data_IF_838032124929
#
_entry.id   IF_838032124929
#
_cell.length_a   1.000
_cell.length_b   1.000
_cell.length_c   1.000
_cell.angle_alpha   90.00
_cell.angle_beta   90.00
_cell.angle_gamma   90.00
#
_symmetry.space_group_name_H-M   'P 1'
#
loop_
_entity.id
_entity.type
_entity.pdbx_description
1 polymer ?
#
# COMPACT_ATOMS: atom_id res chain seq x y z
N UNK A 1 30.39 -0.59 -23.84
CA UNK A 1 30.63 0.64 -22.88
C UNK A 1 31.44 0.52 -21.82
N UNK A 2 32.56 0.94 -21.77
CA UNK A 2 33.29 1.24 -20.12
C UNK A 2 32.67 1.07 -19.11
N UNK A 3 33.56 0.34 -18.36
CA UNK A 3 32.79 -0.28 -16.64
C UNK A 3 32.86 0.77 -16.05
N UNK A 4 33.64 2.27 -16.00
CA UNK A 4 33.95 3.38 -15.76
C UNK A 4 32.20 4.25 -16.01
N UNK A 5 31.85 4.31 -16.97
CA UNK A 5 30.48 4.55 -17.05
C UNK A 5 29.28 4.27 -16.51
N UNK A 6 29.07 2.77 -15.83
CA UNK A 6 28.41 2.53 -15.20
C UNK A 6 28.82 2.72 -13.77
N UNK A 7 29.29 2.74 -13.43
CA UNK A 7 29.95 3.09 -11.75
C UNK A 7 29.75 4.45 -12.17
N UNK A 8 29.93 5.10 -13.05
CA UNK A 8 29.75 6.86 -12.46
C UNK A 8 27.90 7.33 -12.67
N UNK A 9 27.41 6.55 -13.82
CA UNK A 9 25.70 6.44 -13.94
C UNK A 9 25.11 6.01 -12.53
N UNK A 10 25.61 4.94 -11.47
CA UNK A 10 24.98 4.78 -10.18
C UNK A 10 25.64 5.24 -9.09
N UNK A 11 26.73 5.94 -8.86
CA UNK A 11 27.13 7.23 -8.04
C UNK A 11 26.22 8.43 -8.08
N UNK A 12 25.65 8.64 -9.66
CA UNK A 12 25.07 9.96 -10.10
C UNK A 12 23.50 9.53 -9.43
N UNK A 13 22.80 8.33 -9.19
CA UNK A 13 21.73 8.08 -8.86
C UNK A 13 21.59 7.51 -7.07
N UNK A 14 22.43 7.19 -7.15
CA UNK A 14 22.43 7.33 -5.84
C UNK A 14 22.50 8.36 -4.89
N UNK A 15 23.24 9.71 -5.20
CA UNK A 15 23.11 10.70 -5.28
C UNK A 15 23.67 10.56 -3.37
N UNK A 16 22.43 11.62 -2.59
CA UNK A 16 23.27 11.53 -0.66
C UNK A 16 23.12 10.12 -0.45
N UNK A 17 22.36 9.17 -0.75
CA UNK A 17 21.79 8.24 -0.18
C UNK A 17 23.56 7.66 -0.29
N UNK A 18 23.26 6.93 1.64
CA UNK A 18 24.49 6.21 2.17
C UNK A 18 24.63 4.86 2.78
N UNK A 19 23.33 4.40 3.03
CA UNK A 19 22.36 3.05 3.10
C UNK A 19 21.52 2.47 2.65
N UNK A 20 22.24 1.47 1.81
CA UNK A 20 21.75 0.58 0.76
C UNK A 20 21.14 -0.50 1.20
N UNK A 21 20.27 -1.65 0.90
CA UNK A 21 19.77 -2.84 1.24
C UNK A 21 20.01 -3.13 -0.58
N UNK A 22 20.57 -4.05 -1.19
CA UNK A 22 20.29 -4.63 -2.20
C UNK A 22 19.21 -5.80 -2.18
N UNK A 23 18.12 -5.73 -3.44
CA UNK A 23 17.71 -7.17 -3.41
C UNK A 23 18.42 -8.17 -4.55
N UNK A 24 19.24 -8.78 -3.57
CA UNK A 24 20.27 -9.88 -4.20
C UNK A 24 19.75 -11.48 -4.47
N UNK A 25 19.25 -11.72 -5.95
CA UNK A 25 18.53 -13.16 -6.07
C UNK A 25 19.87 -14.26 -6.59
N UNK A 26 21.64 -13.69 -6.58
CA UNK A 26 22.22 -14.42 -7.13
C UNK A 26 22.52 -14.77 -8.82
N UNK A 27 21.50 -13.93 -9.59
CA UNK A 27 21.10 -14.00 -11.41
C UNK A 27 22.40 -12.32 -11.21
N UNK A 28 22.55 -13.02 -12.63
CA UNK A 28 23.76 -12.03 -13.91
C UNK A 28 23.30 -10.45 -12.89
N UNK A 29 21.81 -9.68 -13.27
CA UNK A 29 21.68 -8.63 -13.18
C UNK A 29 21.75 -8.20 -11.55
N UNK A 30 21.51 -8.84 -10.09
CA UNK A 30 21.87 -8.15 -9.01
C UNK A 30 23.17 -8.84 -8.70
N UNK A 31 24.20 -9.59 -9.53
CA UNK A 31 25.69 -9.58 -9.00
C UNK A 31 26.02 -8.50 -9.71
N UNK A 32 25.87 -7.99 -10.99
CA UNK A 32 26.46 -7.01 -11.50
C UNK A 32 26.16 -5.67 -10.93
N UNK A 33 24.85 -5.89 -10.27
CA UNK A 33 24.64 -4.31 -9.19
C UNK A 33 25.05 -4.50 -8.42
N UNK A 34 25.40 -5.84 -7.53
CA UNK A 34 25.99 -5.68 -5.76
C UNK A 34 27.53 -5.70 -6.60
N UNK A 35 28.20 -5.88 -7.19
CA UNK A 35 29.33 -5.39 -7.54
C UNK A 35 29.82 -4.38 -7.95
N UNK A 36 29.04 -3.65 -8.56
CA UNK A 36 28.90 -2.63 -8.76
C UNK A 36 29.44 -1.51 -7.85
N UNK A 37 28.17 -1.61 -6.73
CA UNK A 37 27.96 -0.72 -5.37
C UNK A 37 29.54 -1.54 -4.43
N UNK A 38 30.10 -2.54 -4.65
CA UNK A 38 31.51 -3.34 -3.57
C UNK A 38 32.47 -2.30 -4.70
N UNK A 39 32.35 -2.30 -5.72
CA UNK A 39 33.40 -0.83 -6.17
C UNK A 39 33.74 0.12 -5.93
N UNK A 40 32.35 1.08 -5.97
CA UNK A 40 31.76 2.29 -5.56
C UNK A 40 32.46 2.07 -3.72
N UNK A 41 31.57 1.76 -3.34
CA UNK A 41 32.18 1.46 -1.79
C UNK A 41 33.58 1.82 -1.61
N UNK A 42 34.51 1.38 -2.50
CA UNK A 42 35.92 1.62 -2.57
C UNK A 42 36.42 3.19 -2.51
N UNK A 43 35.19 4.01 -3.28
CA UNK A 43 35.39 5.20 -3.56
C UNK A 43 34.84 6.04 -2.63
N UNK A 44 33.63 5.77 -1.72
CA UNK A 44 32.63 6.17 -0.98
C UNK A 44 32.79 5.50 0.58
N UNK A 45 33.90 5.72 1.29
CA UNK A 45 33.88 4.82 2.58
C UNK A 45 32.80 4.97 3.86
N UNK A 46 31.94 5.58 2.96
CA UNK A 46 30.72 5.69 4.16
C UNK A 46 29.77 4.69 3.39
N UNK A 47 29.88 4.46 2.41
CA UNK A 47 28.81 3.64 2.05
C UNK A 47 28.40 2.51 2.72
N UNK A 48 27.45 2.60 3.82
CA UNK A 48 26.90 1.05 4.28
C UNK A 48 26.41 0.29 2.98
N UNK A 49 26.41 -0.91 2.93
CA UNK A 49 25.75 -1.87 1.84
C UNK A 49 25.66 -3.39 2.37
N UNK A 50 24.35 -3.52 2.35
CA UNK A 50 24.10 -5.38 2.50
C UNK A 50 23.15 -5.77 1.47
N UNK A 51 22.79 -6.39 1.31
CA UNK A 51 22.28 -7.73 0.96
C UNK A 51 20.80 -8.40 1.30
N UNK A 52 19.98 -8.95 0.40
CA UNK A 52 18.95 -9.35 0.94
C UNK A 52 18.30 -10.36 -0.40
N UNK A 53 18.94 -11.67 0.08
CA UNK A 53 17.93 -13.00 -0.57
C UNK A 53 16.63 -13.36 -0.01
N UNK A 54 16.15 -13.51 -1.26
CA UNK A 54 14.55 -14.26 -0.56
C UNK A 54 14.71 -15.62 -1.21
N UNK A 55 14.41 -16.84 -0.52
CA UNK A 55 14.00 -17.89 -0.24
C UNK A 55 12.62 -18.43 -0.57
N UNK A 56 12.25 -18.84 -1.80
CA UNK A 56 10.87 -18.40 -1.59
C UNK A 56 10.47 -20.00 -1.86
N UNK A 57 11.35 -20.93 -1.59
CA UNK A 57 11.37 -22.71 -2.05
C UNK A 57 10.49 -23.12 -2.94
N UNK A 58 10.76 -22.44 -3.90
CA UNK A 58 9.74 -23.03 -5.05
C UNK A 58 10.66 -23.76 -6.01
N UNK A 59 11.94 -23.81 -6.06
CA UNK A 59 12.89 -24.17 -6.93
C UNK A 59 13.77 -25.32 -6.15
N UNK A 60 13.65 -26.70 -7.07
CA UNK A 60 14.41 -27.22 -6.07
C UNK A 60 16.09 -27.01 -5.87
N UNK A 61 16.83 -26.36 -6.63
CA UNK A 61 18.16 -25.33 -6.02
C UNK A 61 17.84 -24.22 -5.25
N UNK A 62 16.77 -23.78 -4.66
CA UNK A 62 16.63 -22.73 -3.72
C UNK A 62 18.12 -22.61 -2.71
N UNK A 63 17.83 -24.17 -1.85
CA UNK A 63 18.85 -23.65 -0.92
C UNK A 63 20.36 -23.96 -1.58
N UNK A 64 20.43 -24.24 -2.77
CA UNK A 64 22.07 -23.93 -3.31
C UNK A 64 22.38 -22.65 -4.01
N UNK A 65 21.14 -22.09 -4.39
CA UNK A 65 20.81 -20.60 -4.47
C UNK A 65 21.17 -19.52 -3.27
N UNK A 66 20.96 -19.81 -2.64
CA UNK A 66 21.07 -19.17 -1.14
C UNK A 66 22.73 -18.96 -0.26
N UNK A 67 22.67 -20.54 -0.41
CA UNK A 67 24.42 -20.99 -0.27
C UNK A 67 24.95 -19.93 -1.49
N UNK A 68 24.78 -20.08 -3.00
CA UNK A 68 25.91 -19.08 -3.53
C UNK A 68 25.33 -17.85 -2.95
N UNK A 69 25.16 -17.15 -2.59
CA UNK A 69 24.37 -15.38 -2.51
C UNK A 69 25.77 -15.39 -1.04
N UNK A 70 25.30 -16.57 0.14
CA UNK A 70 26.13 -16.48 1.00
C UNK A 70 27.63 -16.14 0.81
N UNK A 71 27.85 -17.03 0.19
CA UNK A 71 29.65 -17.68 -0.37
C UNK A 71 29.78 -16.10 -1.19
N UNK A 72 29.45 -14.95 -2.28
CA UNK A 72 29.36 -14.65 -2.42
C UNK A 72 29.54 -13.17 -1.96
N UNK A 73 28.48 -13.25 -1.04
CA UNK A 73 28.59 -11.57 0.07
C UNK A 73 29.86 -12.07 1.40
N UNK A 74 30.11 -13.15 1.46
CA UNK A 74 31.51 -13.43 2.51
C UNK A 74 32.44 -12.83 1.43
N UNK A 75 32.62 -13.39 0.47
CA UNK A 75 33.94 -12.98 -0.43
C UNK A 75 33.94 -10.94 -0.38
N UNK A 76 32.45 -10.57 -0.84
CA UNK A 76 32.81 -9.12 -0.88
C UNK A 76 32.62 -8.23 0.60
N UNK A 77 32.86 -8.81 1.72
CA UNK A 77 32.49 -8.86 2.70
C UNK A 77 30.96 -7.66 3.48
N UNK A 78 30.19 -8.22 2.63
CA UNK A 78 28.88 -7.92 2.94
C UNK A 78 28.24 -9.08 3.49
N UNK A 79 27.58 -7.83 4.23
CA UNK A 79 26.04 -8.90 5.33
C UNK A 79 24.86 -8.92 4.58
N UNK A 80 24.94 -10.25 4.28
CA UNK A 80 23.34 -10.77 3.94
C UNK A 80 22.23 -11.20 4.70
N UNK A 81 21.05 -11.10 4.26
CA UNK A 81 20.05 -11.23 5.40
C UNK A 81 19.45 -12.69 4.16
N UNK A 82 18.99 -13.68 4.57
CA UNK A 82 18.31 -14.65 3.95
C UNK A 82 16.85 -14.63 4.39
N UNK A 83 16.02 -14.10 4.04
CA UNK A 83 14.45 -14.16 3.95
C UNK A 83 13.73 -15.70 3.50
N UNK A 84 12.95 -16.38 4.27
CA UNK A 84 12.32 -17.30 3.71
C UNK A 84 10.61 -16.89 3.72
N UNK A 85 10.08 -17.17 2.65
CA UNK A 85 8.89 -16.94 2.77
C UNK A 85 8.14 -18.27 1.83
N UNK A 86 6.93 -18.10 1.92
CA UNK A 86 5.65 -18.91 1.91
C UNK A 86 4.75 -17.73 0.71
N UNK A 87 4.80 -18.42 -0.67
CA UNK A 87 4.23 -18.31 -1.79
C UNK A 87 3.36 -18.86 -1.56
N UNK A 88 1.53 -18.52 -1.46
CA UNK A 88 0.73 -19.06 -2.01
C UNK A 88 0.23 -18.26 -3.34
N UNK A 89 0.33 -19.35 -4.40
CA UNK A 89 -0.55 -19.21 -5.82
C UNK A 89 -2.08 -19.11 -5.93
N UNK A 90 -2.70 -19.19 -4.91
CA UNK A 90 -4.18 -19.31 -4.87
C UNK A 90 -4.72 -18.60 -5.68
N UNK A 91 -4.37 -16.97 -5.16
CA UNK A 91 -5.42 -15.76 -5.68
C UNK A 91 -4.45 -15.22 -6.40
N UNK A 92 -4.41 -15.58 -7.81
CA UNK A 92 -3.88 -14.35 -8.62
C UNK A 92 -2.52 -14.91 -9.23
N UNK A 93 -2.69 -16.25 -9.07
CA UNK A 93 -1.19 -17.10 -9.51
C UNK A 93 0.51 -17.11 -9.30
N UNK A 94 1.34 -18.03 -9.50
CA UNK A 94 2.19 -17.90 -8.58
C UNK A 94 3.47 -16.96 -9.04
N UNK A 95 3.38 -16.00 -10.00
CA UNK A 95 4.34 -15.21 -10.45
C UNK A 95 3.90 -14.01 -9.19
N UNK A 96 2.74 -13.85 -9.13
CA UNK A 96 2.33 -12.17 -8.49
C UNK A 96 2.08 -13.11 -7.14
N UNK A 97 2.05 -13.49 -7.00
CA UNK A 97 2.39 -14.11 -5.15
C UNK A 97 3.75 -14.31 -5.23
N UNK A 98 4.48 -14.61 -5.99
CA UNK A 98 5.93 -14.94 -5.44
C UNK A 98 6.37 -13.52 -5.64
N UNK A 99 6.37 -12.52 -6.34
CA UNK A 99 6.33 -11.13 -6.45
C UNK A 99 5.87 -10.41 -5.38
N UNK A 100 4.83 -10.50 -4.74
CA UNK A 100 4.14 -10.00 -3.45
C UNK A 100 4.83 -10.27 -1.94
N UNK A 101 5.05 -11.67 -2.05
CA UNK A 101 5.93 -12.21 -0.56
C UNK A 101 7.58 -11.60 -0.93
N UNK A 102 7.92 -11.33 -2.45
CA UNK A 102 9.94 -10.79 -2.17
C UNK A 102 9.58 -9.59 -1.91
N UNK A 103 8.20 -8.17 -2.21
CA UNK A 103 8.04 -7.65 -2.10
C UNK A 103 7.79 -7.34 -0.39
N UNK A 104 6.97 -7.86 0.13
CA UNK A 104 6.86 -8.05 1.62
C UNK A 104 8.20 -8.18 2.46
N UNK A 105 8.93 -9.32 2.23
CA UNK A 105 10.22 -9.70 2.75
C UNK A 105 11.33 -8.49 2.73
N UNK A 106 11.37 -7.87 1.67
CA UNK A 106 11.84 -6.82 1.34
C UNK A 106 11.81 -5.25 2.75
N UNK A 107 10.28 -5.05 2.68
CA UNK A 107 10.09 -3.92 3.48
C UNK A 107 9.82 -4.62 4.77
N UNK A 108 10.14 -5.76 5.07
CA UNK A 108 10.69 -6.41 6.75
C UNK A 108 11.98 -6.14 7.03
N UNK A 109 12.47 -6.37 6.35
CA UNK A 109 14.23 -6.64 6.42
C UNK A 109 15.40 -4.81 6.21
N UNK A 110 13.84 -3.92 5.53
CA UNK A 110 14.55 -2.58 5.62
C UNK A 110 14.38 -2.00 7.16
N UNK A 111 15.27 -1.61 7.14
CA UNK A 111 15.38 -0.46 8.16
C UNK A 111 15.52 1.27 7.50
N UNK A 112 15.14 1.70 9.16
CA UNK A 112 14.54 3.36 8.46
C UNK A 112 15.75 4.16 8.38
N UNK A 113 15.72 4.77 6.91
CA UNK A 113 16.29 5.39 6.55
C UNK A 113 17.38 4.69 5.43
N UNK A 114 17.40 3.27 5.35
CA UNK A 114 17.57 2.62 4.27
C UNK A 114 17.14 2.84 2.95
N UNK A 115 17.81 1.99 1.50
CA UNK A 115 17.31 2.58 0.70
C UNK A 115 17.56 1.25 -0.48
N UNK A 116 16.17 0.55 -0.95
CA UNK A 116 16.37 -0.50 -1.50
C UNK A 116 16.58 -0.25 -2.95
N UNK A 117 17.61 -1.15 -3.12
CA UNK A 117 18.16 -1.42 -4.69
C UNK A 117 17.76 -2.53 -5.37
N UNK A 118 17.28 -2.34 -6.53
CA UNK A 118 16.82 -3.49 -7.29
C UNK A 118 17.67 -3.53 -8.64
N UNK A 119 18.33 -4.55 -9.51
CA UNK A 119 18.64 -4.92 -10.53
C UNK A 119 18.13 -5.11 -11.91
N UNK A 120 16.47 -4.45 -11.80
CA UNK A 120 15.69 -4.40 -12.90
C UNK A 120 16.22 -3.32 -13.71
N UNK A 121 16.58 -3.97 -15.74
CA UNK A 121 16.86 -3.45 -16.64
C UNK A 121 16.38 -3.00 -17.73
N UNK A 122 16.53 -2.44 -18.77
CA UNK A 122 16.32 -2.11 -20.00
C UNK A 122 14.94 -3.42 -20.66
N UNK A 123 15.29 -3.80 -20.85
CA UNK A 123 14.63 -5.09 -20.87
C UNK A 123 13.36 -5.10 -20.05
N UNK A 124 13.48 -4.82 -18.18
CA UNK A 124 12.61 -5.93 -17.90
C UNK A 124 11.39 -4.07 -18.01
N UNK A 125 11.93 -3.57 -18.35
CA UNK A 125 11.00 -2.11 -18.55
C UNK A 125 10.03 -2.46 -19.69
N UNK A 126 10.96 -3.00 -21.02
CA UNK A 126 10.09 -3.19 -22.56
C UNK A 126 9.04 -4.25 -21.88
N UNK A 127 9.66 -5.30 -20.98
CA UNK A 127 8.20 -6.46 -20.97
C UNK A 127 7.16 -5.23 -19.94
N UNK A 128 7.44 -4.72 -18.83
CA UNK A 128 6.39 -3.76 -17.98
C UNK A 128 5.45 -3.17 -18.86
N UNK A 129 6.22 -2.41 -20.04
CA UNK A 129 5.25 -1.95 -21.25
C UNK A 129 4.47 -2.53 -21.83
N UNK A 130 5.00 -3.69 -22.34
CA UNK A 130 4.33 -4.71 -23.10
C UNK A 130 2.81 -5.39 -22.73
N UNK A 131 3.40 -6.03 -21.41
CA UNK A 131 2.41 -5.84 -20.39
C UNK A 131 1.40 -4.72 -19.75
N UNK A 132 1.75 -4.06 -19.89
CA UNK A 132 0.76 -2.57 -19.39
C UNK A 132 -0.18 -2.67 -20.76
N UNK A 133 0.49 -2.29 -22.24
CA UNK A 133 -0.53 -2.36 -23.74
C UNK A 133 -0.82 -3.69 -23.61
N UNK A 134 -0.80 -4.96 -23.18
CA UNK A 134 -1.48 -6.39 -23.41
C UNK A 134 -3.40 -5.77 -22.53
N UNK A 135 -2.70 -5.49 -21.61
CA UNK A 135 -3.68 -4.68 -20.33
C UNK A 135 -4.67 -3.82 -20.56
N UNK A 136 -4.52 -2.89 -22.06
CA UNK A 136 -5.49 -1.72 -22.45
C UNK A 136 -4.70 -0.82 -21.71
N UNK A 137 -4.10 -0.26 -20.89
CA UNK A 137 -3.55 0.35 -20.21
C UNK A 137 -3.01 2.13 -20.99
N UNK A 138 -3.47 2.91 -20.00
CA UNK A 138 -3.24 4.29 -20.53
C UNK A 138 -1.98 4.68 -20.23
N UNK A 139 -1.82 6.31 -20.62
CA UNK A 139 0.05 6.83 -19.95
C UNK A 139 0.32 6.16 -18.73
N UNK A 140 -0.34 6.62 -17.38
CA UNK A 140 -0.02 6.28 -16.39
C UNK A 140 0.57 4.89 -16.52
N UNK A 141 -0.23 3.67 -16.69
CA UNK A 141 0.49 2.32 -16.53
C UNK A 141 1.07 2.28 -17.80
N UNK A 142 1.36 2.62 -19.36
CA UNK A 142 2.19 2.67 -20.42
C UNK A 142 3.72 3.30 -19.72
N UNK A 143 4.03 3.96 -18.45
CA UNK A 143 5.00 4.73 -18.08
C UNK A 143 5.64 3.89 -17.38
N UNK A 144 5.44 2.30 -17.07
CA UNK A 144 6.09 1.14 -16.85
C UNK A 144 6.84 1.89 -15.65
N UNK A 145 8.03 0.76 -15.33
CA UNK A 145 8.51 1.47 -13.73
C UNK A 145 9.44 2.72 -14.13
N UNK A 146 9.41 3.78 -12.79
CA UNK A 146 10.18 4.46 -12.61
C UNK A 146 11.53 4.22 -11.75
N UNK A 147 12.59 5.12 -12.48
CA UNK A 147 13.92 4.56 -11.41
C UNK A 147 13.90 4.81 -9.96
N UNK A 148 13.43 5.99 -9.43
CA UNK A 148 12.94 6.08 -8.32
C UNK A 148 11.55 5.97 -7.73
N UNK A 149 11.42 5.16 -6.73
CA UNK A 149 10.03 5.23 -6.46
C UNK A 149 9.90 4.98 -4.39
N UNK A 150 8.49 5.28 -4.11
CA UNK A 150 8.79 5.07 -2.67
C UNK A 150 8.04 3.39 -2.03
N UNK A 151 8.30 3.06 -0.92
CA UNK A 151 7.84 1.89 -0.80
C UNK A 151 7.54 1.79 1.04
N UNK A 152 6.72 2.06 1.55
CA UNK A 152 6.27 2.98 2.73
C UNK A 152 6.98 3.90 2.89
N UNK A 153 7.97 4.08 3.75
CA UNK A 153 8.89 5.09 4.15
C UNK A 153 9.66 4.96 3.45
N UNK A 154 10.49 3.86 3.01
CA UNK A 154 11.71 3.88 1.99
C UNK A 154 11.86 4.03 0.89
N UNK A 155 12.85 4.67 0.06
CA UNK A 155 12.65 4.61 -0.98
C UNK A 155 13.62 3.17 -2.22
N UNK A 156 13.10 3.25 -3.05
CA UNK A 156 13.44 1.84 -4.21
C UNK A 156 13.93 2.74 -5.20
N UNK A 157 14.86 2.43 -5.27
CA UNK A 157 15.94 2.66 -6.72
C UNK A 157 16.28 1.60 -7.37
N UNK A 158 15.91 1.94 -9.14
CA UNK A 158 16.64 1.04 -10.06
C UNK A 158 17.68 1.44 -10.84
N UNK A 159 18.93 1.33 -10.31
CA UNK A 159 19.89 2.15 -11.11
C UNK A 159 20.18 1.75 -12.70
N UNK A 160 19.79 0.05 -12.77
CA UNK A 160 20.12 -0.50 -14.49
C UNK A 160 19.22 -0.30 -14.95
N UNK A 161 18.15 0.20 -14.60
CA UNK A 161 17.10 0.78 -15.41
C UNK A 161 16.91 1.25 -17.35
N UNK A 162 17.93 2.02 -17.61
CA UNK A 162 18.79 2.67 -19.05
C UNK A 162 19.65 1.33 -19.38
N UNK A 163 19.94 0.47 -18.77
CA UNK A 163 21.27 -0.11 -19.15
C UNK A 163 20.20 -1.94 -20.01
N UNK A 164 20.98 -2.16 -20.82
CA UNK A 164 20.94 -3.31 -21.43
C UNK A 164 21.40 -4.84 -20.80
N UNK A 165 20.87 -6.00 -21.30
CA UNK A 165 21.23 -7.19 -20.39
C UNK A 165 22.67 -7.23 -21.39
N UNK A 166 22.87 -7.13 -23.02
CA UNK A 166 24.13 -7.35 -23.39
C UNK A 166 25.19 -7.02 -22.50
N UNK A 167 24.89 -5.52 -21.96
CA UNK A 167 25.86 -4.36 -21.38
C UNK A 167 26.30 -4.81 -19.71
N UNK A 168 25.02 -5.41 -19.54
CA UNK A 168 25.33 -6.90 -17.84
C UNK A 168 26.13 -7.47 -18.00
N UNK A 169 25.87 -8.10 -18.82
CA UNK A 169 26.54 -9.55 -19.71
C UNK A 169 28.43 -9.11 -20.04
N UNK A 170 28.44 -7.93 -20.58
CA UNK A 170 29.64 -7.72 -20.93
C UNK A 170 30.73 -7.35 -20.14
N UNK A 171 29.76 -6.51 -19.01
CA UNK A 171 30.69 -5.99 -17.40
C UNK A 171 30.80 -7.69 -17.04
N UNK A 172 30.32 -8.66 -16.38
CA UNK A 172 30.31 -9.66 -15.33
C UNK A 172 30.86 -10.32 -16.18
N UNK A 173 31.33 -10.41 -17.58
CA UNK A 173 32.75 -11.08 -18.33
C UNK A 173 33.94 -10.18 -18.39
N UNK A 174 33.97 -9.20 -18.14
CA UNK A 174 34.67 -8.19 -17.89
C UNK A 174 35.44 -8.42 -16.61
N UNK A 175 34.78 -8.45 -15.51
CA UNK A 175 34.85 -8.68 -14.18
C UNK A 175 35.01 -10.08 -13.51
N UNK A 176 34.98 -11.53 -14.79
CA UNK A 176 34.93 -12.76 -14.34
C UNK A 176 34.13 -13.06 -13.29
N UNK A 177 32.98 -12.62 -13.05
CA UNK A 177 31.83 -12.51 -12.17
C UNK A 177 30.90 -13.87 -12.18
N UNK A 178 31.16 -15.01 -11.70
CA UNK A 178 30.25 -15.69 -11.62
C UNK A 178 28.44 -15.67 -10.96
N UNK A 179 27.27 -16.19 -11.73
CA UNK A 179 26.25 -15.87 -11.23
C UNK A 179 25.31 -17.12 -11.65
N UNK A 180 24.26 -17.36 -10.98
CA UNK A 180 23.40 -18.15 -10.81
C UNK A 180 22.25 -18.21 -12.39
N UNK A 181 21.76 -19.14 -13.08
CA UNK A 181 21.08 -19.27 -14.02
C UNK A 181 19.74 -19.95 -13.71
N UNK A 182 18.84 -19.35 -13.42
CA UNK A 182 17.99 -20.15 -13.07
C UNK A 182 16.57 -20.56 -13.98
N UNK A 183 16.55 -22.03 -14.26
CA UNK A 183 15.65 -22.74 -14.82
C UNK A 183 14.47 -22.69 -14.95
N UNK A 184 13.61 -21.69 -14.51
CA UNK A 184 12.26 -21.12 -14.40
C UNK A 184 12.21 -20.02 -15.20
N UNK A 185 13.38 -19.38 -15.48
CA UNK A 185 13.55 -18.10 -16.54
C UNK A 185 12.99 -19.15 -17.90
N UNK A 186 13.48 -20.07 -17.91
CA UNK A 186 12.65 -20.86 -19.51
C UNK A 186 11.74 -21.26 -19.93
N UNK A 187 10.65 -20.73 -18.70
CA UNK A 187 9.50 -21.40 -19.05
C UNK A 187 8.39 -20.65 -19.68
N UNK A 188 8.02 -20.78 -21.18
CA UNK A 188 7.46 -19.49 -21.20
C UNK A 188 6.08 -19.63 -20.77
N UNK A 189 5.24 -20.51 -20.45
CA UNK A 189 3.95 -20.19 -19.88
C UNK A 189 3.60 -18.80 -18.96
N UNK A 190 4.79 -18.35 -18.33
CA UNK A 190 4.81 -16.92 -17.68
C UNK A 190 4.71 -15.99 -18.84
N UNK A 191 3.97 -15.17 -19.06
CA UNK A 191 3.91 -14.03 -19.96
C UNK A 191 4.91 -13.36 -19.71
N UNK A 192 5.87 -12.98 -19.04
CA UNK A 192 7.04 -12.25 -18.87
C UNK A 192 7.95 -13.31 -19.93
N UNK A 193 8.20 -14.64 -19.10
CA UNK A 193 9.24 -15.31 -19.81
C UNK A 193 8.90 -15.40 -21.74
N UNK A 194 7.20 -15.44 -21.36
CA UNK A 194 6.60 -15.72 -23.22
C UNK A 194 7.54 -14.65 -23.84
N UNK A 195 7.36 -13.16 -23.20
CA UNK A 195 7.94 -11.95 -24.04
C UNK A 195 9.18 -11.86 -24.36
N UNK A 196 9.86 -12.55 -23.27
CA UNK A 196 11.43 -12.34 -23.39
C UNK A 196 12.27 -13.30 -23.97
N UNK A 197 11.66 -14.51 -24.06
CA UNK A 197 12.16 -15.92 -25.11
C UNK A 197 11.46 -15.79 -26.07
N UNK A 198 10.22 -15.23 -26.78
CA UNK A 198 9.71 -15.44 -27.71
C UNK A 198 9.47 -13.97 -28.77
N UNK A 199 9.26 -13.11 -27.99
CA UNK A 199 8.74 -11.49 -28.77
C UNK A 199 9.34 -10.73 -28.73
N UNK A 200 10.49 -9.99 -27.72
CA UNK A 200 11.72 -9.19 -27.24
C UNK A 200 12.60 -9.97 -28.73
N UNK A 201 13.17 -11.39 -28.70
CA UNK A 201 14.60 -11.29 -29.98
C UNK A 201 14.11 -11.29 -31.02
N UNK A 202 12.29 -11.98 -31.57
CA UNK A 202 11.80 -11.31 -32.78
C UNK A 202 11.96 -9.67 -33.54
N UNK A 203 11.08 -8.93 -32.07
CA UNK A 203 11.42 -7.39 -32.07
C UNK A 203 12.77 -7.04 -32.65
N UNK A 204 13.79 -7.20 -31.43
CA UNK A 204 15.18 -7.40 -31.90
C UNK A 204 15.70 -6.89 -33.30
N UNK A 205 15.58 -8.48 -33.78
CA UNK A 205 16.03 -8.77 -35.04
C UNK A 205 15.44 -8.03 -35.98
N UNK A 206 13.84 -7.33 -36.13
CA UNK A 206 14.43 -6.12 -37.41
C UNK A 206 14.37 -5.04 -36.80
N UNK A 207 14.40 -4.44 -35.35
CA UNK A 207 14.49 -3.01 -34.34
C UNK A 207 15.25 -3.80 -33.71
N UNK A 208 16.81 -3.33 -33.82
CA UNK A 208 18.09 -3.53 -33.01
C UNK A 208 18.05 -3.06 -31.55
N UNK A 209 17.22 -1.80 -31.05
CA UNK A 209 16.39 -0.93 -30.49
C UNK A 209 15.48 -0.69 -29.56
N UNK A 210 14.55 -1.98 -30.08
CA UNK A 210 13.31 -1.88 -29.58
C UNK A 210 13.06 -1.16 -28.28
N UNK A 211 13.87 -2.31 -27.32
CA UNK A 211 13.76 -1.73 -26.21
C UNK A 211 14.17 -0.37 -25.71
N UNK A 212 15.66 0.27 -26.43
CA UNK A 212 15.54 1.14 -25.97
C UNK A 212 13.98 2.51 -26.37
N UNK A 213 13.59 2.41 -27.54
CA UNK A 213 12.66 3.15 -27.73
C UNK A 213 11.42 2.53 -27.17
N UNK A 214 11.48 1.45 -26.36
CA UNK A 214 9.94 1.63 -25.25
C UNK A 214 9.96 2.15 -24.20
N UNK A 215 11.57 1.98 -23.47
CA UNK A 215 11.48 2.41 -22.40
C UNK A 215 11.91 4.14 -22.36
N UNK A 216 11.94 4.74 -23.66
CA UNK A 216 11.59 5.80 -24.02
C UNK A 216 10.32 6.38 -24.44
N UNK A 217 8.96 5.60 -24.70
CA UNK A 217 7.94 6.04 -24.77
C UNK A 217 7.39 5.89 -23.11
N UNK A 218 7.89 5.03 -22.69
CA UNK A 218 7.21 4.86 -21.17
C UNK A 218 7.71 6.09 -20.43
N UNK A 219 8.92 6.68 -20.49
CA UNK A 219 9.46 8.43 -20.43
C UNK A 219 8.61 9.27 -20.29
N UNK A 220 8.16 9.29 -21.59
CA UNK A 220 7.10 10.19 -22.84
C UNK A 220 5.96 10.15 -21.85
N UNK A 221 5.45 8.66 -21.44
CA UNK A 221 4.22 8.84 -20.97
C UNK A 221 4.18 9.26 -19.37
N UNK A 222 5.22 9.14 -18.72
CA UNK A 222 5.51 9.39 -17.16
C UNK A 222 5.73 10.96 -17.33
N UNK A 223 6.45 11.84 -17.97
CA UNK A 223 6.46 12.90 -18.13
C UNK A 223 5.02 14.05 -18.39
N UNK A 224 4.22 13.35 -19.28
CA UNK A 224 2.25 13.12 -19.60
C UNK A 224 1.91 13.57 -18.33
N UNK A 225 2.33 12.30 -17.53
CA UNK A 225 1.86 12.53 -16.06
C UNK A 225 1.66 13.25 -14.91
N UNK A 226 2.67 13.53 -14.86
CA UNK A 226 3.97 14.75 -14.31
C UNK A 226 3.44 16.11 -14.62
N UNK A 227 3.30 16.50 -15.95
CA UNK A 227 3.48 17.84 -16.17
C UNK A 227 1.49 17.75 -15.66
N UNK A 228 0.45 16.19 -15.81
CA UNK A 228 -0.95 16.58 -15.17
C UNK A 228 -0.76 16.46 -13.77
N UNK A 229 -0.23 16.14 -12.74
CA UNK A 229 0.60 16.67 -11.82
C UNK A 229 0.36 17.98 -11.05
N UNK A 230 1.10 18.53 -11.93
CA UNK A 230 1.04 20.23 -12.05
C UNK A 230 0.08 20.74 -12.30
N UNK A 231 -0.75 20.63 -13.57
CA UNK A 231 -2.06 21.44 -13.91
C UNK A 231 -3.01 20.85 -13.16
N UNK A 232 -3.02 20.07 -12.09
CA UNK A 232 -4.33 19.71 -11.69
C UNK A 232 -3.63 19.68 -9.99
N UNK A 233 -2.50 20.04 -9.66
CA UNK A 233 -2.52 20.23 -8.09
C UNK A 233 -3.20 21.07 -7.30
N UNK A 234 -3.58 22.45 -7.79
CA UNK A 234 -4.33 23.29 -6.99
C UNK A 234 -5.86 23.09 -7.39
N UNK A 235 -6.27 22.26 -8.07
CA UNK A 235 -7.67 22.10 -8.08
C UNK A 235 -7.52 20.80 -7.19
N UNK A 236 -7.07 19.56 -6.97
CA UNK A 236 -6.93 18.91 -6.32
C UNK A 236 -7.04 19.03 -4.79
N UNK A 237 -5.84 19.84 -4.34
CA UNK A 237 -6.11 19.98 -3.21
C UNK A 237 -7.09 20.96 -2.69
N UNK A 238 -7.71 22.02 -3.54
CA UNK A 238 -9.12 22.88 -3.48
C UNK A 238 -10.17 21.80 -2.80
N UNK A 239 -10.38 20.44 -3.28
CA UNK A 239 -11.21 19.61 -3.69
C UNK A 239 -10.86 18.81 -1.59
N UNK A 240 -10.02 18.64 -1.31
CA UNK A 240 -9.68 17.57 -0.30
C UNK A 240 -9.90 18.85 1.09
N UNK A 241 -10.30 17.68 2.26
CA UNK A 241 -10.51 17.94 3.26
C UNK A 241 -9.03 17.23 4.68
N UNK A 242 -9.32 17.72 5.26
CA UNK A 242 -8.49 17.34 6.59
C UNK A 242 -7.79 15.63 6.73
N UNK A 243 -9.46 14.95 6.16
CA UNK A 243 -9.53 13.15 6.18
C UNK A 243 -9.12 13.39 4.66
N UNK A 244 -8.50 14.05 4.04
CA UNK A 244 -8.27 13.83 2.55
C UNK A 244 -9.59 13.37 1.36
N UNK A 245 -10.64 13.44 1.79
CA UNK A 245 -11.74 12.93 1.19
C UNK A 245 -12.61 13.95 0.24
N UNK A 246 -12.25 13.38 -1.14
CA UNK A 246 -12.71 14.15 -1.84
C UNK A 246 -14.08 14.91 -1.91
N UNK A 247 -14.20 16.51 -2.64
CA UNK A 247 -15.28 16.64 -2.73
C UNK A 247 -15.86 16.47 -4.16
N UNK A 248 -17.01 15.81 -4.52
CA UNK A 248 -17.76 15.93 -5.59
C UNK A 248 -18.20 17.08 -6.49
N UNK A 249 -18.55 18.09 -5.96
CA UNK A 249 -18.51 19.11 -6.65
C UNK A 249 -18.10 19.75 -7.51
N UNK A 250 -16.81 20.07 -7.38
CA UNK A 250 -16.02 20.75 -7.81
C UNK A 250 -15.74 19.47 -9.10
N UNK A 251 -16.23 18.49 -9.14
CA UNK A 251 -15.81 17.59 -10.60
C UNK A 251 -17.04 17.34 -11.50
N UNK A 252 -18.51 17.72 -10.73
CA UNK A 252 -20.00 17.96 -11.61
C UNK A 252 -19.40 18.75 -13.50
N UNK A 253 -18.91 19.51 -13.02
CA UNK A 253 -18.97 20.66 -14.15
C UNK A 253 -17.31 20.05 -15.08
N UNK A 254 -16.51 19.71 -14.59
CA UNK A 254 -15.51 18.63 -15.23
C UNK A 254 -15.79 18.16 -16.24
N UNK A 255 -14.74 17.83 -17.73
CA UNK A 255 -14.97 16.95 -18.59
C UNK A 255 -14.71 15.54 -17.99
N UNK A 256 -15.63 14.08 -18.24
CA UNK A 256 -14.60 12.81 -17.84
C UNK A 256 -13.49 12.59 -18.07
N UNK A 257 -12.77 13.26 -18.75
CA UNK A 257 -11.16 12.85 -18.90
C UNK A 257 -10.62 13.60 -17.81
N UNK A 258 -11.00 14.71 -17.20
CA UNK A 258 -10.45 16.01 -16.09
C UNK A 258 -10.49 14.72 -15.22
N UNK A 259 -11.90 15.00 -15.22
CA UNK A 259 -12.50 14.16 -14.12
C UNK A 259 -11.87 12.69 -13.36
N UNK A 260 -11.49 12.29 -14.09
CA UNK A 260 -11.01 10.45 -14.42
C UNK A 260 -9.34 10.56 -13.82
N UNK A 261 -8.96 12.20 -14.60
CA UNK A 261 -7.46 12.78 -13.83
C UNK A 261 -7.52 12.59 -12.31
N UNK A 262 -8.19 14.00 -12.12
CA UNK A 262 -8.58 13.86 -10.48
C UNK A 262 -8.86 12.92 -9.52
N UNK A 263 -9.65 11.71 -9.96
CA UNK A 263 -9.53 10.93 -9.30
C UNK A 263 -8.52 10.26 -8.95
N UNK A 264 -7.58 9.28 -10.36
CA UNK A 264 -6.30 9.00 -10.38
C UNK A 264 -5.50 9.48 -9.43
N UNK A 265 -4.92 10.70 -9.43
CA UNK A 265 -4.15 11.34 -8.40
C UNK A 265 -5.16 11.59 -6.87
N UNK A 266 -6.08 11.46 -6.64
CA UNK A 266 -6.82 11.67 -5.61
C UNK A 266 -6.94 9.95 -4.82
N UNK A 267 -6.54 9.38 -5.55
CA UNK A 267 -6.45 7.29 -5.21
C UNK A 267 -5.00 7.16 -5.05
N UNK A 268 -4.24 7.95 -5.78
CA UNK A 268 -2.66 7.65 -5.80
C UNK A 268 -2.11 8.39 -4.52
N UNK A 269 -2.85 9.39 -3.63
CA UNK A 269 -2.71 9.61 -1.79
C UNK A 269 -2.44 8.18 -1.03
N UNK A 270 -3.45 7.21 -1.48
CA UNK A 270 -3.11 6.57 -1.06
C UNK A 270 -2.64 5.02 -0.63
N UNK A 271 -1.74 5.08 -1.53
CA UNK A 271 -0.97 3.71 -1.46
C UNK A 271 -1.84 2.87 -2.42
N UNK A 272 -2.29 2.82 -2.90
CA UNK A 272 -3.48 1.71 -3.10
C UNK A 272 -3.45 1.37 -4.69
N UNK A 273 -3.75 0.22 -4.99
CA UNK A 273 -3.36 -0.01 -6.41
C UNK A 273 -4.48 0.95 -7.72
N UNK A 274 -3.75 1.80 -8.41
CA UNK A 274 -4.36 2.21 -9.34
C UNK A 274 -5.72 1.45 -10.41
N UNK A 275 -6.63 2.00 -10.07
CA UNK A 275 -7.93 1.58 -10.94
C UNK A 275 -7.98 1.59 -12.49
N UNK A 276 -8.47 0.53 -12.87
CA UNK A 276 -8.77 -0.02 -14.49
C UNK A 276 -9.68 1.54 -14.63
N UNK A 277 -9.76 1.97 -16.00
CA UNK A 277 -10.73 2.69 -16.81
C UNK A 277 -12.30 2.85 -15.93
N UNK A 278 -12.42 1.55 -16.26
CA UNK A 278 -14.08 0.98 -16.26
C UNK A 278 -14.38 0.99 -14.44
N UNK A 279 -13.33 1.24 -14.12
CA UNK A 279 -13.45 1.00 -12.30
C UNK A 279 -13.76 2.58 -11.75
N UNK A 280 -12.72 3.35 -12.82
CA UNK A 280 -13.05 4.76 -12.30
C UNK A 280 -14.36 5.51 -13.05
N UNK A 281 -14.90 4.79 -13.95
CA UNK A 281 -16.22 4.99 -15.16
C UNK A 281 -17.60 4.75 -13.68
N UNK A 282 -17.28 3.50 -13.00
CA UNK A 282 -17.95 3.12 -11.95
C UNK A 282 -18.13 4.08 -11.08
N UNK A 283 -16.87 4.46 -10.33
CA UNK A 283 -16.66 5.09 -9.31
C UNK A 283 -17.79 6.29 -9.17
N UNK A 284 -17.50 6.85 -10.57
CA UNK A 284 -18.16 7.77 -10.94
C UNK A 284 -19.42 8.06 -10.56
N UNK A 285 -20.41 6.81 -11.87
CA UNK A 285 -21.56 6.73 -11.91
C UNK A 285 -22.39 6.03 -10.95
N UNK A 286 -21.80 4.98 -9.93
CA UNK A 286 -22.63 4.34 -9.19
C UNK A 286 -22.38 4.60 -7.82
N UNK A 287 -21.03 5.49 -8.09
CA UNK A 287 -20.80 6.08 -6.30
C UNK A 287 -21.28 7.74 -5.92
N UNK A 288 -20.71 8.14 -7.03
CA UNK A 288 -20.31 9.68 -6.88
C UNK A 288 -21.56 10.59 -7.28
N UNK A 289 -22.27 9.70 -8.46
CA UNK A 289 -23.54 10.22 -8.80
C UNK A 289 -24.79 9.69 -8.34
N UNK A 290 -24.65 8.82 -7.21
CA UNK A 290 -25.83 7.86 -6.65
C UNK A 290 -26.37 9.14 -5.84
N UNK A 291 -27.57 8.49 -5.21
CA UNK A 291 -28.71 9.08 -4.52
C UNK A 291 -28.17 9.69 -3.15
N UNK A 292 -28.34 10.45 -2.73
CA UNK A 292 -27.89 11.28 -0.85
C UNK A 292 -27.90 10.03 0.19
N UNK A 293 -29.27 9.11 -0.25
CA UNK A 293 -29.76 8.41 0.96
C UNK A 293 -29.19 6.53 0.68
N UNK A 294 -28.18 6.94 -0.77
CA UNK A 294 -27.45 5.49 -1.21
C UNK A 294 -26.62 5.51 0.02
N UNK A 295 -26.11 4.17 0.33
CA UNK A 295 -25.03 3.99 1.19
C UNK A 295 -24.06 3.11 -0.45
N UNK A 296 -23.55 3.81 -1.23
CA UNK A 296 -23.02 3.14 -2.43
C UNK A 296 -21.74 2.98 -2.21
N UNK A 297 -21.08 1.99 -2.59
CA UNK A 297 -19.70 1.08 -2.32
C UNK A 297 -18.82 0.96 -3.61
N UNK A 298 -17.90 1.28 -3.47
CA UNK A 298 -16.93 0.44 -4.81
C UNK A 298 -15.54 -0.20 -4.04
N UNK A 299 -15.50 -1.67 -4.36
CA UNK A 299 -14.36 -2.46 -3.69
C UNK A 299 -13.28 -2.27 -4.88
N UNK A 300 -12.13 -1.68 -4.29
CA UNK A 300 -10.91 -1.57 -5.01
C UNK A 300 -9.98 -2.49 -4.01
N UNK A 301 -9.75 -3.84 -4.23
CA UNK A 301 -9.30 -4.98 -3.99
C UNK A 301 -9.96 -5.35 -2.27
N UNK A 302 -8.54 -4.88 -1.39
CA UNK A 302 -8.91 -4.61 0.29
C UNK A 302 -9.45 -3.36 0.55
N UNK A 303 -9.44 -2.05 -0.28
CA UNK A 303 -9.85 -0.66 -0.11
C UNK A 303 -11.60 -0.57 -0.18
N UNK A 304 -12.55 0.16 0.08
CA UNK A 304 -13.16 0.41 -0.42
C UNK A 304 -13.50 2.02 -0.36
N UNK A 305 -14.06 2.50 -1.75
CA UNK A 305 -14.72 3.76 -1.87
C UNK A 305 -16.08 3.80 -1.41
N UNK A 306 -16.36 4.82 -1.09
CA UNK A 306 -18.02 5.39 -0.71
C UNK A 306 -18.28 6.67 -0.44
N UNK A 307 -19.19 7.20 -0.53
CA UNK A 307 -20.00 8.56 -0.58
C UNK A 307 -20.03 9.10 0.65
N UNK A 308 -20.34 10.65 0.95
CA UNK A 308 -20.93 10.64 2.46
C UNK A 308 -21.02 12.00 2.00
N UNK A 309 -22.24 12.98 2.63
CA UNK A 309 -22.15 14.56 2.43
C UNK A 309 -21.49 15.14 1.31
N UNK A 310 -21.64 14.84 0.18
CA UNK A 310 -21.39 15.30 -1.54
C UNK A 310 -19.66 14.92 -1.36
N UNK A 311 -18.70 13.83 -0.49
CA UNK A 311 -17.67 13.76 -0.65
C UNK A 311 -17.16 11.97 -0.83
N UNK A 312 -16.64 11.96 -1.07
CA UNK A 312 -15.39 10.55 -1.41
C UNK A 312 -14.82 10.21 -0.48
N UNK A 313 -14.99 9.35 -0.47
CA UNK A 313 -13.71 8.79 1.37
C UNK A 313 -13.26 7.68 0.50
N UNK A 314 -11.73 7.12 0.11
CA UNK A 314 -11.13 6.02 0.59
C UNK A 314 -10.74 5.58 1.72
N UNK A 315 -11.39 4.15 1.87
CA UNK A 315 -11.09 3.62 3.09
C UNK A 315 -10.06 2.51 3.39
N UNK A 316 -9.84 2.46 4.49
CA UNK A 316 -8.99 0.72 4.21
C UNK A 316 -9.91 -0.20 4.42
N UNK A 317 -9.21 -1.85 4.72
CA UNK A 317 -10.42 -2.36 4.73
C UNK A 317 -10.83 -2.77 6.13
N UNK A 318 -11.62 -3.17 6.52
CA UNK A 318 -12.18 -2.80 8.18
C UNK A 318 -13.24 -4.28 8.37
N UNK A 319 -12.79 -4.75 9.38
CA UNK A 319 -13.44 -6.10 9.65
C UNK A 319 -14.95 -5.69 10.14
N UNK A 320 -15.88 -6.47 10.04
CA UNK A 320 -16.99 -6.82 10.54
C UNK A 320 -16.77 -7.02 11.68
N UNK A 321 -17.63 -5.84 12.98
CA UNK A 321 -17.74 -6.26 14.17
C UNK A 321 -19.02 -6.36 14.38
N UNK A 322 -20.19 -6.54 14.05
CA UNK A 322 -21.38 -6.53 14.15
C UNK A 322 -21.93 -7.42 15.24
N UNK A 323 -21.33 -8.46 15.20
CA UNK A 323 -21.88 -9.55 16.16
C UNK A 323 -20.90 -9.21 17.53
N UNK A 324 -19.72 -9.04 17.16
CA UNK A 324 -18.81 -8.49 18.85
C UNK A 324 -19.23 -8.27 19.80
N UNK A 325 -19.40 -9.20 21.03
CA UNK A 325 -19.61 -8.56 22.42
C UNK A 325 -18.30 -8.86 23.35
N UNK A 326 -17.90 -7.75 23.68
CA UNK A 326 -16.69 -7.75 24.35
C UNK A 326 -16.60 -7.49 26.16
N UNK A 327 -16.90 -8.21 27.36
CA UNK A 327 -17.17 -8.24 28.63
C UNK A 327 -15.67 -7.61 29.08
N UNK A 328 -16.12 -6.62 29.76
CA UNK A 328 -15.57 -5.68 30.43
C UNK A 328 -15.24 -5.98 32.07
N UNK A 329 -14.80 -5.79 32.58
CA UNK A 329 -14.63 -6.13 34.02
C UNK A 329 -13.75 -5.20 34.99
N UNK A 330 -13.58 -3.79 33.66
CA UNK A 330 -13.37 -2.48 34.61
C UNK A 330 -12.17 -2.26 35.53
N UNK A 331 -11.68 -3.43 36.30
CA UNK A 331 -10.15 -3.24 36.55
C UNK A 331 -9.14 -3.52 35.64
N UNK A 332 -9.05 -3.17 34.35
CA UNK A 332 -8.23 -3.43 33.38
C UNK A 332 -8.41 -2.78 32.38
N UNK A 333 -7.86 -1.50 31.45
CA UNK A 333 -8.20 -1.54 30.20
C UNK A 333 -8.57 -2.13 29.19
N UNK A 334 -9.76 -1.79 28.47
CA UNK A 334 -9.95 -2.92 27.30
C UNK A 334 -9.51 -2.38 25.91
N UNK A 335 -8.99 -3.47 25.54
CA UNK A 335 -8.42 -3.22 23.71
C UNK A 335 -9.56 -3.42 22.90
N UNK A 336 -10.19 -2.81 22.27
CA UNK A 336 -10.76 -2.81 21.17
C UNK A 336 -10.26 -3.50 19.82
N UNK A 337 -10.90 -3.96 18.86
CA UNK A 337 -10.38 -4.66 17.65
C UNK A 337 -10.37 -3.63 17.09
N UNK A 338 -9.37 -4.28 15.80
CA UNK A 338 -9.29 -3.03 14.79
C UNK A 338 -8.97 -2.24 14.44
N UNK A 339 -8.20 -2.16 15.60
CA UNK A 339 -7.32 -0.55 15.45
C UNK A 339 -8.26 0.40 16.61
N UNK A 340 -9.67 0.29 16.99
CA UNK A 340 -10.27 1.49 17.43
C UNK A 340 -9.65 2.01 18.78
N UNK A 341 -8.62 1.37 19.33
CA UNK A 341 -8.09 2.08 20.41
C UNK A 341 -8.26 1.07 21.70
N UNK A 342 -8.36 2.09 22.82
CA UNK A 342 -8.51 1.43 24.44
C UNK A 342 -9.47 2.56 25.18
N UNK A 343 -9.65 1.63 25.96
CA UNK A 343 -11.47 1.97 26.47
C UNK A 343 -10.34 1.75 28.31
N UNK A 344 -10.61 3.27 28.59
CA UNK A 344 -9.54 3.22 30.62
C UNK A 344 -11.03 3.64 31.45
N UNK A 345 -10.94 2.99 32.58
CA UNK A 345 -11.58 3.66 33.32
C UNK A 345 -11.66 5.08 34.38
N UNK A 346 -11.92 6.09 35.03
CA UNK A 346 -10.98 6.90 36.15
C UNK A 346 -11.06 7.92 35.08
N UNK A 347 -10.57 8.19 33.84
CA UNK A 347 -9.50 9.09 33.79
C UNK A 347 -10.56 10.15 32.35
N UNK A 348 -11.57 10.38 32.44
CA UNK A 348 -12.28 10.62 31.55
C UNK A 348 -13.43 12.10 31.13
N UNK A 349 -13.63 12.05 29.88
CA UNK A 349 -14.33 13.04 29.72
C UNK A 349 -16.05 12.66 29.94
N UNK A 350 -15.95 11.10 29.45
CA UNK A 350 -17.48 10.80 29.17
C UNK A 350 -17.86 10.49 30.79
N UNK A 351 -18.74 10.99 30.66
CA UNK A 351 -19.44 10.85 32.12
C UNK A 351 -20.75 9.50 32.30
N UNK A 352 -20.94 8.76 32.91
CA UNK A 352 -22.31 7.66 32.88
C UNK A 352 -22.48 7.04 34.10
N UNK A 353 -23.94 7.11 34.99
CA UNK A 353 -23.77 6.19 35.76
C UNK A 353 -23.14 5.01 36.32
N UNK A 354 -22.20 4.71 37.65
CA UNK A 354 -21.77 3.73 37.99
C UNK A 354 -22.69 2.24 37.42
N UNK A 355 -22.01 1.37 37.01
CA UNK A 355 -22.65 0.06 36.91
C UNK A 355 -23.09 -0.50 38.17
N UNK A 356 -23.96 -1.04 38.70
CA UNK A 356 -24.52 -1.85 39.81
C UNK A 356 -23.84 -2.83 40.05
N UNK A 357 -23.36 -3.14 40.99
CA UNK A 357 -22.67 -4.73 41.66
C UNK A 357 -22.29 -6.05 40.50
N UNK A 358 -24.00 -6.41 40.35
CA UNK A 358 -24.46 -6.90 39.67
C UNK A 358 -24.44 -7.47 38.11
N UNK A 359 -24.28 -5.54 37.33
CA UNK A 359 -24.62 -5.64 36.08
C UNK A 359 -23.61 -5.80 35.25
N UNK A 360 -23.54 -6.66 34.41
CA UNK A 360 -22.53 -7.07 33.62
C UNK A 360 -22.32 -6.01 32.69
N UNK A 361 -21.00 -5.09 32.31
CA UNK A 361 -20.77 -4.37 31.29
C UNK A 361 -20.01 -4.95 30.21
N UNK A 362 -20.37 -5.17 29.14
CA UNK A 362 -20.95 -5.07 27.75
C UNK A 362 -19.91 -4.14 26.79
N UNK A 363 -19.26 -4.35 26.05
CA UNK A 363 -18.96 -3.31 24.76
C UNK A 363 -19.41 -4.14 23.61
N UNK A 364 -20.46 -3.18 22.25
CA UNK A 364 -20.88 -3.73 21.22
C UNK A 364 -20.95 -2.75 20.44
N UNK A 365 -20.93 -2.92 19.16
CA UNK A 365 -20.83 -2.29 18.17
C UNK A 365 -22.21 -2.25 17.36
N UNK A 366 -23.21 -2.47 17.57
CA UNK A 366 -24.94 -2.83 16.78
C UNK A 366 -25.57 -2.32 18.04
N UNK A 367 -26.88 -1.57 17.57
CA UNK A 367 -27.88 -1.41 18.70
C UNK A 367 -29.30 -1.49 17.63
N UNK A 368 -30.37 -1.27 18.41
CA UNK A 368 -31.60 -1.70 17.35
C UNK A 368 -32.83 -1.12 18.37
N UNK A 369 -33.69 -0.64 17.33
CA UNK A 369 -35.21 0.03 18.18
C UNK A 369 -35.18 1.29 18.57
N UNK A 370 -35.67 2.02 19.34
CA UNK A 370 -35.88 3.61 19.56
C UNK A 370 -35.25 3.41 20.70
N UNK A 371 -34.35 5.08 20.83
CA UNK A 371 -33.34 5.40 22.20
C UNK A 371 -33.96 6.32 22.37
N UNK A 372 -34.10 7.12 23.71
CA UNK A 372 -34.11 8.45 24.43
C UNK A 372 -32.21 8.91 24.40
N UNK A 373 -32.63 10.13 24.40
CA UNK A 373 -30.30 10.23 24.96
C UNK A 373 -30.62 11.78 25.45
N UNK A 374 -29.84 12.00 26.32
CA UNK A 374 -30.02 13.12 27.07
C UNK A 374 -30.41 14.64 26.17
N UNK A 375 -30.84 15.14 26.85
CA UNK A 375 -31.14 16.22 26.69
C UNK A 375 -31.78 16.36 25.30
N UNK A 376 -32.60 15.65 25.17
CA UNK A 376 -33.54 15.45 24.15
C UNK A 376 -35.37 14.66 24.82
N UNK A 377 -36.14 14.96 24.41
CA UNK A 377 -37.50 14.97 25.07
C UNK A 377 -38.42 13.66 24.02
N UNK A 378 -37.71 13.47 22.92
CA UNK A 378 -38.53 12.55 21.80
C UNK A 378 -37.66 11.35 21.76
N UNK A 379 -37.86 10.01 21.95
CA UNK A 379 -37.15 8.82 21.76
C UNK A 379 -36.82 8.82 19.81
N UNK A 380 -35.77 8.78 19.31
CA UNK A 380 -35.25 8.59 17.73
C UNK A 380 -34.66 7.00 17.75
N UNK A 381 -34.94 6.03 16.28
CA UNK A 381 -34.26 5.01 15.81
C UNK A 381 -32.67 5.76 16.20
N UNK A 382 -32.08 4.47 16.16
CA UNK A 382 -30.60 4.89 16.36
C UNK A 382 -30.08 5.37 14.89
N UNK A 383 -30.63 4.43 13.52
CA UNK A 383 -30.59 5.11 12.49
C UNK A 383 -30.13 6.72 12.03
N UNK A 384 -31.75 7.34 12.97
CA UNK A 384 -31.62 8.64 12.98
C UNK A 384 -30.69 9.15 13.59
N UNK A 385 -30.57 8.60 14.94
CA UNK A 385 -29.54 10.03 15.36
C UNK A 385 -28.61 9.82 14.91
N UNK A 386 -27.83 8.82 14.22
CA UNK A 386 -26.41 9.13 13.54
C UNK A 386 -26.22 9.73 12.18
N UNK A 387 -27.37 9.60 11.35
CA UNK A 387 -27.67 10.53 10.62
C UNK A 387 -28.02 12.15 11.10
N UNK A 388 -28.84 12.51 11.98
CA UNK A 388 -28.99 13.94 12.82
C UNK A 388 -26.96 14.15 13.57
N UNK A 389 -26.66 13.19 13.85
CA UNK A 389 -25.03 13.59 14.61
C UNK A 389 -23.83 13.51 13.15
N UNK A 390 -24.58 13.42 12.34
CA UNK A 390 -23.56 13.54 10.62
C UNK A 390 -22.31 12.04 11.11
N UNK A 391 -22.57 10.87 11.37
CA UNK A 391 -22.17 9.92 11.70
C UNK A 391 -22.06 9.32 10.40
N UNK A 392 -20.59 9.06 9.41
CA UNK A 392 -21.12 8.03 8.20
C UNK A 392 -21.11 6.62 8.36
N UNK A 393 -21.78 5.87 7.90
CA UNK A 393 -22.47 5.05 7.65
C UNK A 393 -20.93 3.50 8.30
N UNK A 394 -20.19 3.52 7.53
CA UNK A 394 -19.11 2.74 7.81
C UNK A 394 -18.41 3.26 9.15
N UNK A 395 -18.79 4.20 10.04
CA UNK A 395 -18.17 4.21 11.61
C UNK A 395 -19.46 3.70 12.45
N UNK A 396 -20.34 3.62 11.98
CA UNK A 396 -21.77 3.26 12.70
C UNK A 396 -21.81 2.44 13.11
N UNK A 397 -20.90 1.36 12.76
CA UNK A 397 -20.62 -0.18 13.41
C UNK A 397 -19.32 -0.51 13.99
N UNK A 398 -18.40 0.52 14.12
CA UNK A 398 -17.13 1.09 15.02
C UNK A 398 -17.24 2.04 15.82
N UNK A 399 -18.33 3.03 16.19
CA UNK A 399 -18.54 3.01 17.59
C UNK A 399 -18.58 2.02 19.08
N UNK A 400 -17.82 2.31 20.04
CA UNK A 400 -18.19 1.27 20.84
C UNK A 400 -19.66 2.04 21.63
N UNK A 401 -20.41 0.64 21.51
CA UNK A 401 -21.58 1.23 22.35
C UNK A 401 -21.60 0.09 23.93
N UNK A 402 -21.50 0.95 25.15
CA UNK A 402 -21.60 0.63 26.13
C UNK A 402 -22.50 0.08 26.80
N UNK A 403 -23.03 -1.38 27.19
CA UNK A 403 -24.08 -1.64 27.33
C UNK A 403 -24.08 -2.28 29.10
N UNK A 404 -25.10 -2.03 29.79
CA UNK A 404 -25.18 -2.75 31.05
C UNK A 404 -26.17 -3.92 30.97
N UNK A 405 -25.87 -5.11 31.43
CA UNK A 405 -26.72 -6.35 30.79
C UNK A 405 -27.03 -6.41 28.92
N UNK A 406 -28.44 -5.68 28.91
CA UNK A 406 -29.10 -5.66 27.53
C UNK A 406 -29.24 -4.69 27.30
N UNK A 407 -29.19 -3.36 28.35
CA UNK A 407 -29.35 -2.27 28.16
C UNK A 407 -28.53 -1.45 27.71
N UNK A 408 -28.63 -0.15 26.66
CA UNK A 408 -27.88 0.28 25.75
C UNK A 408 -27.71 1.41 26.81
N UNK A 409 -26.42 1.96 27.10
CA UNK A 409 -25.77 3.17 28.15
C UNK A 409 -25.39 4.39 27.38
N UNK A 410 -24.30 4.15 25.83
CA UNK A 410 -24.09 5.14 25.70
C UNK A 410 -23.24 4.95 24.30
N UNK A 411 -23.40 5.32 23.13
CA UNK A 411 -22.63 5.45 22.40
C UNK A 411 -20.95 6.22 22.41
N UNK A 412 -20.13 6.16 22.57
CA UNK A 412 -18.86 6.77 23.12
C UNK A 412 -18.20 7.72 21.36
N UNK A 413 -18.22 9.12 22.30
CA UNK A 413 -17.86 9.63 21.60
C UNK A 413 -19.27 10.73 20.56
N UNK A 414 -20.14 10.37 20.76
CA UNK A 414 -21.49 10.02 20.07
C UNK A 414 -22.63 10.72 21.21
N UNK A 415 -23.15 9.79 21.93
CA UNK A 415 -24.12 10.21 22.44
C UNK A 415 -24.37 9.68 23.75
N UNK A 416 -25.02 9.74 25.25
CA UNK A 416 -25.50 9.05 26.08
C UNK A 416 -26.84 9.38 26.53
N UNK A 417 -27.55 7.77 26.65
CA UNK A 417 -28.82 7.73 26.38
C UNK A 417 -29.33 7.81 28.61
N UNK A 418 -30.76 8.23 28.23
CA UNK A 418 -31.36 8.61 29.69
C UNK A 418 -30.67 7.04 30.92
N UNK A 419 -31.02 6.37 30.16
CA UNK A 419 -30.77 5.45 30.78
C UNK A 419 -28.96 5.52 31.54
N UNK A 420 -28.64 6.15 30.91
CA UNK A 420 -26.51 6.00 31.41
C UNK A 420 -26.65 7.26 32.30
N UNK A 421 -27.53 8.43 32.29
CA UNK A 421 -27.83 9.35 33.14
C UNK A 421 -27.15 9.33 34.65
N UNK A 422 -25.93 9.76 35.35
CA UNK A 422 -25.43 9.89 36.64
C UNK A 422 -26.57 10.55 37.43
N UNK A 423 -27.46 9.81 38.50
CA UNK A 423 -28.26 10.45 39.66
C UNK A 423 -27.76 11.40 40.34
N UNK A 424 -28.68 12.72 40.66
CA UNK A 424 -28.20 13.65 41.56
C UNK A 424 -27.83 13.17 42.72
N UNK A 425 -26.73 13.37 43.18
CA UNK A 425 -25.91 12.97 44.19
C UNK A 425 -24.67 12.05 44.17
N UNK A 426 -24.91 11.28 43.07
CA UNK A 426 -24.15 10.27 42.71
C UNK A 426 -22.81 11.01 42.08
N UNK A 427 -21.33 10.24 42.75
CA UNK A 427 -20.46 10.53 42.02
C UNK A 427 -20.32 9.79 40.12
N UNK A 428 -20.55 10.37 39.24
CA UNK A 428 -20.26 9.89 37.44
C UNK A 428 -19.33 8.40 37.67
N UNK A 429 -19.20 7.28 37.09
CA UNK A 429 -18.10 6.82 36.45
C UNK A 429 -17.82 7.55 35.36
N UNK A 430 -16.23 8.11 35.05
CA UNK A 430 -15.68 8.70 34.06
C UNK A 430 -14.73 7.70 33.19
N UNK A 431 -14.75 7.98 31.74
CA UNK A 431 -14.18 6.81 30.96
C UNK A 431 -13.73 7.47 29.78
N UNK A 432 -12.69 7.36 29.35
CA UNK A 432 -12.01 7.51 27.96
C UNK A 432 -11.76 6.55 27.44
N UNK A 433 -12.43 7.21 25.78
CA UNK A 433 -11.71 6.24 24.51
C UNK A 433 -10.44 6.84 23.86
N UNK A 434 -9.41 6.22 23.96
CA UNK A 434 -8.17 6.61 23.88
C UNK A 434 -8.24 6.04 22.04
N UNK A 435 -8.15 6.87 21.32
CA UNK A 435 -8.41 5.85 19.90
C UNK A 435 -6.76 6.20 19.37
N UNK A 436 -6.27 4.98 18.55
CA UNK A 436 -5.24 4.78 18.05
C UNK A 436 -5.03 6.20 17.12
N UNK A 437 -3.89 7.15 17.11
CA UNK A 437 -3.97 8.06 15.96
C UNK A 437 -3.31 6.98 15.13
N UNK A 438 -3.82 7.25 13.81
CA UNK A 438 -3.49 6.53 12.79
C UNK A 438 -3.59 7.71 11.84
#
# INVERSE_FOLDING_TARGET
MKSNQLSAQLARQLGAHRHLLVAFSGGLDSTVLLHLLVTLRQQLPDLQLRAVHVHHGLSVFADQWATHCQQQCAVWQLPLVVQHVQVDGSQGGIEAAARAARYAAFTTTLVAGEVLLTAQHLDDQCETFLLALKRGSGPAGLSAMAVQATRGENSLLRPLLGVSRDQLEAYAQQHQLTWIDDDSNQNPRFDRNFLRLQVLPLLNQRWPHFAAATARSASLCAEQEQLLDELLAEQLHSLLDEDNALAIDGLLTCSASRRFAVLRRWIALFDVTMPSREQLQRLWEEVALSRDDAEPQLQLRQYQIRRFRRRLYLLPPMDDLRDLCLSWSLAAPLTLPDGLGVLVSGEGNICLRPPQPEQKVSIRFTAQGKLRILGRTHSRSIKKLWQELGIPPWQRERIPLIYYDDQLIAALGAFVCEAGQTPEGQHPWRLHWRKNNN
#
